data_IF_806241883266
#
_entry.id   IF_806241883266
#
_cell.length_a   1.000
_cell.length_b   1.000
_cell.length_c   1.000
_cell.angle_alpha   90.00
_cell.angle_beta   90.00
_cell.angle_gamma   90.00
#
_symmetry.space_group_name_H-M   'P 1'
#
loop_
_entity.id
_entity.type
_entity.pdbx_description
1 polymer ?
#
# COMPACT_ATOMS: atom_id res chain seq x y z
N UNK A 1 5.55 18.32 15.20
CA UNK A 1 4.72 17.09 15.06
C UNK A 1 4.12 16.13 14.11
N UNK A 2 4.44 15.43 12.71
CA UNK A 2 3.77 14.60 12.51
C UNK A 2 3.18 13.43 13.12
N UNK A 3 1.83 13.53 13.00
CA UNK A 3 1.34 11.67 13.39
C UNK A 3 1.90 11.18 13.10
N UNK A 4 2.29 9.95 13.46
CA UNK A 4 2.76 8.84 13.53
C UNK A 4 1.81 8.17 12.67
N UNK A 5 1.62 7.91 11.33
CA UNK A 5 0.41 7.19 10.51
C UNK A 5 0.88 5.95 10.95
N UNK A 6 -0.67 5.04 10.83
CA UNK A 6 -0.86 3.42 11.19
C UNK A 6 0.20 2.83 10.54
N UNK A 7 1.08 1.98 10.78
CA UNK A 7 2.22 1.24 10.17
C UNK A 7 0.65 0.38 8.99
N UNK A 8 1.85 0.00 7.83
CA UNK A 8 1.23 -0.07 6.31
C UNK A 8 0.76 -1.60 6.96
N UNK A 9 -0.16 -2.42 6.31
CA UNK A 9 -0.69 -3.95 6.08
C UNK A 9 0.55 -4.67 6.09
N UNK A 10 1.63 -4.30 5.39
CA UNK A 10 2.85 -5.09 4.77
C UNK A 10 4.01 -5.33 5.74
N UNK A 11 3.52 -4.41 6.91
CA UNK A 11 4.90 -4.68 7.92
C UNK A 11 5.16 -6.13 8.47
N UNK A 12 4.34 -6.85 8.38
CA UNK A 12 4.13 -8.46 8.23
C UNK A 12 5.56 -8.77 8.01
N UNK A 13 5.84 -8.08 6.87
CA UNK A 13 7.52 -8.60 5.93
C UNK A 13 8.54 -7.75 7.11
N UNK A 14 8.33 -6.98 8.03
CA UNK A 14 9.27 -6.54 9.24
C UNK A 14 8.90 -6.24 10.38
N UNK A 15 10.01 -6.60 10.89
CA UNK A 15 9.76 -6.35 12.33
C UNK A 15 9.76 -4.83 12.85
N UNK A 16 8.21 -4.06 12.50
CA UNK A 16 8.37 -2.53 12.84
C UNK A 16 9.63 -1.28 13.18
N UNK A 17 10.53 -1.93 12.32
CA UNK A 17 11.22 -0.91 12.24
C UNK A 17 11.40 -0.25 10.94
N UNK A 18 10.68 0.56 10.33
CA UNK A 18 10.90 1.70 9.36
C UNK A 18 10.80 2.79 9.54
N UNK A 19 11.20 3.40 8.84
CA UNK A 19 11.52 4.75 8.66
C UNK A 19 10.60 5.92 7.74
N UNK A 20 9.86 6.12 8.17
CA UNK A 20 8.65 7.35 7.16
C UNK A 20 9.64 8.32 7.08
N UNK A 21 9.00 8.41 5.69
CA UNK A 21 9.97 10.00 4.64
C UNK A 21 8.52 9.89 3.73
N UNK A 22 7.87 11.29 3.80
CA UNK A 22 6.55 11.68 3.09
C UNK A 22 7.06 12.30 1.76
N UNK A 23 6.59 11.70 0.53
CA UNK A 23 7.07 12.34 -0.55
C UNK A 23 5.76 13.17 -0.93
N UNK A 24 4.77 12.91 -0.74
CA UNK A 24 3.55 13.40 -1.06
C UNK A 24 2.21 14.50 0.30
N UNK A 25 1.35 14.83 0.32
CA UNK A 25 0.69 15.48 1.60
C UNK A 25 -1.15 14.72 0.94
N UNK A 26 -2.02 14.47 1.16
CA UNK A 26 -3.08 14.38 0.91
C UNK A 26 -3.11 13.36 0.06
N UNK A 27 -4.63 13.14 -0.85
CA UNK A 27 -5.01 11.88 -1.11
C UNK A 27 -5.90 12.19 -2.40
N UNK A 28 -5.76 11.58 -3.70
CA UNK A 28 -6.36 11.35 -4.54
C UNK A 28 -7.93 11.62 -4.50
N UNK A 29 -8.32 11.01 -3.53
CA UNK A 29 -9.75 10.56 -3.01
C UNK A 29 -10.17 10.86 -1.41
N UNK A 30 -11.45 10.79 -1.09
CA UNK A 30 -11.91 11.36 0.27
C UNK A 30 -12.87 10.68 0.81
N UNK A 31 -12.75 9.21 0.41
CA UNK A 31 -12.88 7.96 1.28
C UNK A 31 -13.79 8.29 2.77
N UNK A 32 -15.07 7.97 2.73
CA UNK A 32 -15.89 8.59 4.25
C UNK A 32 -15.33 7.63 5.04
N UNK A 33 -14.74 6.32 4.79
CA UNK A 33 -14.11 5.76 6.13
C UNK A 33 -12.85 5.69 6.64
N UNK A 34 -12.23 6.68 6.19
CA UNK A 34 -10.77 6.97 6.12
C UNK A 34 -10.55 7.56 7.23
N UNK A 35 -9.79 6.92 8.25
CA UNK A 35 -8.87 7.32 9.75
C UNK A 35 -8.06 8.67 9.40
N UNK A 36 -7.44 8.76 8.28
CA UNK A 36 -6.45 9.30 8.10
C UNK A 36 -6.69 11.00 7.13
N UNK A 37 -7.90 10.88 7.70
CA UNK A 37 -8.63 12.29 6.67
C UNK A 37 -7.66 13.45 6.93
N UNK A 38 -6.81 13.82 5.46
CA UNK A 38 -6.22 14.71 4.87
C UNK A 38 -7.46 15.57 4.30
N UNK A 39 -7.88 16.72 4.92
CA UNK A 39 -8.67 17.90 4.35
C UNK A 39 -7.77 18.87 2.75
N UNK A 40 -6.89 17.81 3.07
CA UNK A 40 -6.28 18.57 1.71
C UNK A 40 -6.00 17.97 0.65
N UNK A 41 -6.32 18.62 -0.59
CA UNK A 41 -5.99 17.92 -1.84
C UNK A 41 -4.41 17.69 -1.93
N UNK A 42 -4.17 16.53 -2.71
CA UNK A 42 -3.38 15.98 -3.27
C UNK A 42 -2.07 17.07 -3.49
N UNK A 43 -0.81 16.76 -2.61
CA UNK A 43 0.50 17.95 -3.34
C UNK A 43 1.53 16.82 -3.36
N UNK A 44 2.44 16.93 -4.01
CA UNK A 44 4.06 16.29 -3.68
C UNK A 44 4.67 17.28 -3.46
N UNK A 45 5.69 16.48 -3.02
CA UNK A 45 6.38 17.19 -1.87
C UNK A 45 7.92 18.06 -2.62
N UNK A 46 8.63 18.65 -2.60
CA UNK A 46 9.69 19.06 -3.12
C UNK A 46 11.00 18.14 -2.78
N UNK A 47 12.30 18.18 -3.91
CA UNK A 47 13.16 17.61 -3.06
C UNK A 47 13.73 17.94 -2.12
N UNK A 48 14.14 19.57 -1.80
CA UNK A 48 15.03 20.15 -0.85
C UNK A 48 14.04 19.90 0.52
N UNK A 49 12.38 19.64 0.54
CA UNK A 49 11.59 19.11 1.74
C UNK A 49 12.34 17.71 1.80
N UNK A 50 12.51 16.59 1.26
CA UNK A 50 12.91 15.32 1.06
C UNK A 50 13.79 15.31 1.96
N UNK A 51 14.87 16.16 1.39
CA UNK A 51 16.18 16.32 1.92
C UNK A 51 16.43 16.78 3.64
N UNK A 52 15.67 18.15 3.76
CA UNK A 52 15.32 18.65 4.85
C UNK A 52 15.01 17.13 6.16
N UNK A 53 13.65 16.14 5.56
CA UNK A 53 13.33 15.19 6.14
C UNK A 53 14.41 14.43 6.62
N UNK A 54 15.19 13.80 5.14
CA UNK A 54 16.09 12.69 5.66
C UNK A 54 17.20 13.77 7.01
N UNK A 55 17.81 14.36 6.45
CA UNK A 55 18.60 15.02 7.47
C UNK A 55 17.93 15.83 8.75
N UNK A 56 16.68 15.40 9.22
CA UNK A 56 16.41 15.42 10.58
C UNK A 56 16.22 13.88 10.72
N UNK A 57 16.02 13.17 10.51
CA UNK A 57 15.94 11.83 10.76
C UNK A 57 17.22 11.29 10.78
N UNK A 58 18.41 11.07 9.90
CA UNK A 58 19.43 10.93 10.46
C UNK A 58 20.36 11.90 12.01
N UNK A 59 19.79 12.71 11.99
CA UNK A 59 19.70 13.49 13.20
C UNK A 59 18.83 12.57 14.74
N UNK A 60 17.89 11.96 14.22
CA UNK A 60 17.25 11.84 15.63
C UNK A 60 17.25 10.80 15.47
N UNK A 61 17.56 9.67 14.69
CA UNK A 61 18.07 8.14 15.22
C UNK A 61 19.70 8.06 15.25
N UNK A 62 20.41 8.34 14.57
CA UNK A 62 21.73 8.72 15.02
C UNK A 62 22.37 6.96 14.76
N UNK A 63 22.71 6.67 15.76
CA UNK A 63 23.45 5.27 15.86
C UNK A 63 22.67 4.45 15.63
N UNK A 64 21.60 4.81 15.86
CA UNK A 64 19.77 3.28 15.70
C UNK A 64 19.83 3.10 14.31
N UNK A 65 20.04 4.16 13.38
CA UNK A 65 20.05 3.82 12.21
C UNK A 65 20.44 2.28 11.52
N UNK A 66 21.21 1.70 12.14
CA UNK A 66 21.83 0.69 12.34
C UNK A 66 21.00 -0.91 12.46
N UNK A 67 19.75 -0.47 13.01
CA UNK A 67 18.77 -1.24 13.55
C UNK A 67 17.57 -1.26 12.65
N UNK A 68 17.80 -0.52 11.92
CA UNK A 68 16.75 -0.06 10.52
C UNK A 68 16.83 -0.44 8.93
N UNK A 69 15.88 -1.14 8.55
CA UNK A 69 16.33 -1.71 6.81
C UNK A 69 15.08 -1.64 6.24
N UNK A 70 14.05 -0.24 6.79
CA UNK A 70 12.72 -0.19 6.30
C UNK A 70 12.65 0.80 5.94
N UNK A 71 12.24 1.64 4.46
CA UNK A 71 11.18 2.43 4.34
C UNK A 71 9.85 2.74 3.78
N UNK A 72 9.33 3.87 4.28
CA UNK A 72 7.96 3.63 4.09
C UNK A 72 8.07 5.41 3.23
N UNK A 73 7.56 5.34 2.15
CA UNK A 73 7.20 6.70 1.86
C UNK A 73 5.60 6.74 1.55
N UNK A 74 5.57 7.33 2.68
CA UNK A 74 4.14 8.07 2.30
C UNK A 74 3.25 8.67 3.40
N UNK A 75 2.36 8.89 3.20
CA UNK A 75 1.24 8.82 4.41
C UNK A 75 -0.02 8.67 3.63
N UNK A 76 -0.31 8.03 2.29
CA UNK A 76 -1.75 8.17 1.74
C UNK A 76 -1.46 7.49 0.53
N UNK A 77 -1.28 8.27 -0.85
CA UNK A 77 -1.32 7.97 -2.39
C UNK A 77 0.18 7.78 -2.96
N UNK A 78 1.22 7.88 -2.06
CA UNK A 78 2.52 8.32 -2.66
C UNK A 78 2.66 7.48 -3.58
N UNK A 79 2.52 6.62 -4.28
CA UNK A 79 2.45 6.05 -6.06
C UNK A 79 1.74 7.44 -6.94
N UNK A 80 1.29 8.25 -6.18
CA UNK A 80 0.85 9.37 -7.28
C UNK A 80 2.15 10.39 -7.31
N UNK A 81 3.41 10.51 -6.26
CA UNK A 81 3.82 11.09 -6.53
C UNK A 81 5.05 11.48 -7.71
N UNK A 82 4.81 10.24 -8.23
CA UNK A 82 5.43 10.06 -9.86
C UNK A 82 7.03 9.57 -9.61
N UNK A 83 7.53 8.97 -10.64
CA UNK A 83 8.85 8.29 -11.19
C UNK A 83 9.64 8.90 -10.27
N UNK A 84 10.23 9.99 -10.72
CA UNK A 84 11.31 10.96 -10.39
C UNK A 84 11.77 11.48 -9.10
N UNK A 85 10.14 11.78 -8.12
CA UNK A 85 10.01 11.92 -6.82
C UNK A 85 10.25 10.43 -5.84
N UNK A 86 9.74 9.93 -6.64
CA UNK A 86 9.71 8.45 -5.77
C UNK A 86 11.00 7.71 -6.02
N UNK A 87 11.39 7.72 -6.53
CA UNK A 87 13.54 7.33 -7.00
C UNK A 87 13.91 8.03 -6.38
N UNK A 88 14.01 9.12 -6.66
CA UNK A 88 15.02 10.48 -6.12
C UNK A 88 14.81 9.98 -4.51
N UNK A 89 13.66 9.83 -3.76
CA UNK A 89 13.74 10.07 -2.27
C UNK A 89 14.18 8.49 -1.79
N UNK A 90 13.75 6.93 -2.65
CA UNK A 90 13.99 6.19 -2.41
C UNK A 90 15.67 6.23 -1.93
N UNK A 91 16.25 6.69 -3.10
CA UNK A 91 17.43 6.19 -3.48
C UNK A 91 18.10 7.50 -2.16
N UNK A 92 17.94 8.41 -2.37
CA UNK A 92 18.65 9.38 -1.20
C UNK A 92 18.37 9.00 0.43
N UNK A 93 17.66 8.42 0.70
CA UNK A 93 17.28 7.59 2.02
C UNK A 93 18.02 6.36 2.06
N UNK A 94 18.00 5.72 1.02
CA UNK A 94 18.83 4.16 1.18
C UNK A 94 20.56 4.87 1.56
N UNK A 95 20.78 5.78 0.82
CA UNK A 95 22.56 6.15 0.86
C UNK A 95 22.25 6.65 2.94
N UNK A 96 21.85 7.91 3.15
CA UNK A 96 21.92 8.54 3.71
C UNK A 96 21.48 7.97 5.39
N UNK A 97 20.36 6.83 4.97
CA UNK A 97 20.36 5.77 6.34
C UNK A 97 21.40 4.70 6.29
N UNK A 98 21.88 4.59 5.49
CA UNK A 98 23.02 3.47 5.56
C UNK A 98 22.58 1.92 5.28
N UNK A 99 21.38 1.68 4.74
CA UNK A 99 20.84 0.69 4.76
C UNK A 99 22.10 -0.62 4.50
N UNK A 100 22.67 -0.59 3.73
CA UNK A 100 24.09 -1.84 3.00
C UNK A 100 24.04 -1.96 4.36
N UNK A 101 24.43 -1.12 5.27
CA UNK A 101 25.05 -1.35 6.58
C UNK A 101 24.47 -1.59 8.08
N UNK A 102 22.86 -1.73 7.25
CA UNK A 102 22.36 -2.33 8.96
C UNK A 102 22.67 -4.13 9.03
N UNK A 103 22.21 -3.75 10.58
CA UNK A 103 22.52 -5.13 11.28
C UNK A 103 20.77 -6.33 10.31
N UNK A 104 20.32 -5.61 10.03
CA UNK A 104 18.66 -6.19 9.46
C UNK A 104 19.29 -6.29 7.85
N UNK A 105 19.06 -7.58 7.14
CA UNK A 105 19.20 -7.75 6.02
C UNK A 105 17.97 -7.70 4.79
N UNK A 106 18.24 -7.50 3.60
CA UNK A 106 17.05 -7.18 2.78
C UNK A 106 16.00 -5.98 2.97
N UNK A 107 16.67 -4.71 2.91
CA UNK A 107 16.42 -3.37 2.67
C UNK A 107 14.52 -3.51 1.93
N UNK A 108 13.95 -3.17 2.50
CA UNK A 108 11.99 -2.86 2.59
C UNK A 108 11.91 -1.48 1.89
N UNK A 109 10.96 -1.00 0.85
CA UNK A 109 10.52 -0.19 0.39
C UNK A 109 9.34 -0.26 0.39
N UNK A 110 8.41 0.39 1.57
CA UNK A 110 6.99 0.16 1.35
C UNK A 110 5.97 1.67 0.80
N UNK A 111 5.20 1.68 0.17
CA UNK A 111 4.35 2.80 -0.48
C UNK A 111 3.01 2.06 -0.38
N UNK A 112 2.15 3.38 -0.44
CA UNK A 112 0.80 3.70 -0.78
C UNK A 112 0.46 3.51 -1.86
N UNK A 113 -0.26 3.12 -2.97
CA UNK A 113 -1.33 3.74 -3.91
C UNK A 113 -2.72 3.60 -3.60
N UNK A 114 -3.32 4.51 -4.28
CA UNK A 114 -4.94 4.35 -4.98
C UNK A 114 -4.80 3.66 -6.71
N UNK A 115 -6.47 3.06 -6.69
CA UNK A 115 -6.26 2.54 -8.20
C UNK A 115 -5.94 3.42 -9.55
N UNK A 116 -5.90 4.89 -9.37
CA UNK A 116 -6.10 5.52 -10.21
C UNK A 116 -3.98 5.57 -10.63
N UNK A 117 -3.55 6.01 -9.14
CA UNK A 117 -2.26 6.09 -9.28
C UNK A 117 -0.93 4.32 -9.92
N UNK A 118 -2.19 3.39 -9.21
CA UNK A 118 -1.57 2.25 -10.26
C UNK A 118 -1.87 2.10 -11.63
N UNK A 119 -3.29 2.20 -12.25
CA UNK A 119 -3.36 1.90 -13.44
C UNK A 119 -2.52 3.21 -14.36
N UNK A 120 -2.23 4.06 -13.69
CA UNK A 120 -1.71 5.63 -14.35
C UNK A 120 -0.14 5.43 -14.23
N UNK A 121 0.45 4.35 -13.27
CA UNK A 121 2.08 4.02 -13.21
C UNK A 121 3.04 4.15 -14.72
N UNK A 122 3.64 5.02 -14.87
CA UNK A 122 4.73 4.33 -15.60
C UNK A 122 5.56 3.15 -15.81
N UNK A 123 5.27 2.69 -16.53
CA UNK A 123 6.53 0.93 -16.61
C UNK A 123 7.78 1.43 -16.11
N UNK A 124 8.51 2.17 -16.87
CA UNK A 124 9.61 2.80 -15.98
C UNK A 124 10.04 2.78 -14.37
N UNK A 125 8.61 3.63 -13.94
CA UNK A 125 8.75 3.41 -12.29
C UNK A 125 9.19 1.80 -11.83
N UNK A 126 8.44 1.23 -12.24
CA UNK A 126 8.48 -0.01 -11.61
C UNK A 126 9.62 -0.98 -12.21
N UNK A 127 9.79 -1.00 -13.08
CA UNK A 127 11.28 -1.57 -13.81
C UNK A 127 12.42 -1.27 -12.54
N UNK A 128 12.73 0.51 -12.59
CA UNK A 128 13.53 1.42 -12.22
C UNK A 128 13.68 0.51 -10.26
N UNK A 129 11.91 0.64 -9.70
CA UNK A 129 11.95 0.04 -8.26
C UNK A 129 12.42 -1.42 -8.36
N UNK A 130 12.73 -2.03 -9.43
CA UNK A 130 12.69 -3.53 -9.73
C UNK A 130 14.25 -3.86 -9.35
N UNK A 131 14.83 -2.69 -9.95
CA UNK A 131 16.50 -2.93 -9.56
C UNK A 131 16.81 -2.49 -8.65
N UNK A 132 15.97 -1.15 -7.60
CA UNK A 132 17.12 -0.61 -6.52
C UNK A 132 17.03 -1.85 -5.62
N UNK A 133 17.75 -1.57 -4.52
CA UNK A 133 18.74 -2.18 -3.53
C UNK A 133 17.61 -3.02 -2.47
N UNK A 134 16.46 -2.55 -2.55
CA UNK A 134 14.85 -2.65 -2.01
C UNK A 134 13.77 -3.76 -2.33
N UNK A 135 13.87 -4.53 -1.96
CA UNK A 135 12.35 -5.37 -1.84
C UNK A 135 11.23 -4.30 -1.95
N UNK A 136 10.61 -4.25 -2.72
CA UNK A 136 9.88 -3.37 -2.71
C UNK A 136 7.49 -3.68 -2.72
N UNK A 137 7.15 -3.09 -1.61
CA UNK A 137 5.77 -3.70 -1.68
C UNK A 137 5.04 -2.57 -1.80
N UNK A 138 4.28 -2.35 -2.26
CA UNK A 138 3.08 -1.85 -3.00
C UNK A 138 1.43 -1.85 -2.52
N UNK A 139 0.94 -1.46 -1.36
CA UNK A 139 -0.35 -1.65 -0.97
C UNK A 139 -1.20 -0.42 -1.55
N UNK A 140 -2.43 -1.29 -2.62
CA UNK A 140 -3.34 -0.71 -3.41
C UNK A 140 -4.62 -0.78 -2.48
N UNK A 141 -5.38 0.47 -2.51
CA UNK A 141 -6.81 0.32 -1.26
C UNK A 141 -7.45 0.24 -2.71
N UNK A 142 -8.26 -0.75 -2.89
CA UNK A 142 -9.02 -1.56 -3.97
C UNK A 142 -10.70 -0.89 -3.31
N UNK A 143 -10.99 -1.61 -1.85
CA UNK A 143 -11.65 -1.46 -0.60
C UNK A 143 -12.91 -2.25 -0.99
N UNK A 144 -13.81 -2.21 -2.72
CA UNK A 144 -14.52 -3.20 -2.89
C UNK A 144 -14.89 -3.33 -4.26
N UNK A 145 -15.10 -4.57 -4.55
CA UNK A 145 -15.74 -4.54 -6.32
C UNK A 145 -17.20 -4.46 -6.48
N UNK A 146 -18.18 -3.76 -5.36
CA UNK A 146 -19.25 -3.62 -5.82
C UNK A 146 -19.86 -2.33 -6.14
N UNK A 147 -20.08 -1.47 -6.49
CA UNK A 147 -20.68 0.01 -7.14
C UNK A 147 -21.73 0.43 -5.97
N UNK A 148 -22.46 -0.61 -5.25
CA UNK A 148 -23.09 0.19 -4.28
C UNK A 148 -22.22 0.72 -2.77
N UNK A 149 -21.48 -0.71 -2.42
CA UNK A 149 -20.35 -0.09 -1.72
C UNK A 149 -19.44 1.19 -1.90
N UNK A 150 -18.70 1.64 -3.09
CA UNK A 150 -18.02 1.94 -3.74
C UNK A 150 -19.14 3.56 -3.30
N UNK A 151 -19.92 3.88 -3.57
CA UNK A 151 -20.63 4.94 -3.35
C UNK A 151 -20.88 4.69 -2.18
N UNK A 152 -21.08 4.26 -1.08
CA UNK A 152 -21.35 4.00 0.15
C UNK A 152 -20.17 4.51 0.99
N UNK A 153 -19.08 4.19 0.75
CA UNK A 153 -17.97 4.73 1.27
C UNK A 153 -17.31 5.91 0.80
N UNK A 154 -17.97 6.35 -0.26
CA UNK A 154 -17.79 7.56 -1.11
C UNK A 154 -16.57 7.18 -1.87
N UNK A 155 -16.20 6.56 -2.52
CA UNK A 155 -14.98 6.06 -3.20
C UNK A 155 -15.62 6.75 -4.80
N UNK A 156 -15.13 7.26 -5.78
CA UNK A 156 -15.28 7.66 -6.98
C UNK A 156 -14.91 7.15 -8.22
N UNK A 157 -15.55 5.77 -7.84
CA UNK A 157 -14.54 4.47 -8.90
C UNK A 157 -15.94 3.51 -9.20
N UNK A 158 -15.94 2.87 -10.42
CA UNK A 158 -16.49 2.26 -11.05
C UNK A 158 -15.86 0.53 -10.87
N UNK A 159 -17.00 -0.35 -10.43
CA UNK A 159 -16.07 -2.15 -10.47
C UNK A 159 -15.27 -2.11 -11.80
N UNK A 160 -15.25 -1.94 -13.12
CA UNK A 160 -14.47 -2.18 -13.82
C UNK A 160 -12.84 -1.32 -13.61
N UNK A 161 -13.05 -0.62 -13.18
CA UNK A 161 -11.57 0.15 -12.76
C UNK A 161 -10.78 -1.16 -11.73
N UNK A 162 -11.38 -0.79 -10.82
CA UNK A 162 -11.26 -2.03 -9.58
C UNK A 162 -10.89 -3.47 -10.00
N UNK A 163 -11.29 -3.65 -11.25
CA UNK A 163 -10.83 -5.06 -12.05
C UNK A 163 -9.56 -4.96 -13.09
N UNK A 164 -9.71 -4.03 -13.42
CA UNK A 164 -8.59 -3.83 -14.41
C UNK A 164 -7.40 -3.51 -13.74
N UNK A 165 -7.85 -2.75 -12.27
CA UNK A 165 -6.00 -3.12 -10.90
C UNK A 165 -5.92 -3.52 -10.42
N UNK A 166 -6.92 -4.52 -10.03
CA UNK A 166 -6.53 -5.80 -9.14
C UNK A 166 -5.59 -6.58 -10.67
N UNK A 167 -6.24 -6.84 -12.16
CA UNK A 167 -5.57 -7.43 -13.22
C UNK A 167 -4.15 -7.06 -12.99
N UNK A 168 -3.91 -5.34 -13.40
CA UNK A 168 -2.34 -4.88 -13.29
C UNK A 168 -1.72 -5.01 -12.09
N UNK A 169 -2.18 -5.60 -10.45
CA UNK A 169 -1.22 -5.40 -9.52
C UNK A 169 -1.04 -7.40 -10.18
N UNK A 170 -2.25 -8.42 -10.24
CA UNK A 170 -1.26 -9.24 -10.40
C UNK A 170 -0.24 -9.63 -12.27
N UNK A 171 -0.46 -8.47 -12.72
CA UNK A 171 0.64 -8.78 -13.99
C UNK A 171 2.04 -8.23 -13.17
N UNK A 172 2.43 -7.10 -12.58
CA UNK A 172 3.38 -6.89 -12.08
C UNK A 172 3.35 -8.00 -11.13
N UNK A 173 3.12 -8.31 -10.16
CA UNK A 173 3.57 -9.90 -9.31
C UNK A 173 4.30 -10.56 -10.04
N UNK A 174 3.84 -10.93 -11.50
CA UNK A 174 3.97 -12.07 -12.44
C UNK A 174 6.02 -11.66 -12.82
N UNK A 175 5.73 -10.50 -13.36
CA UNK A 175 6.65 -9.87 -14.35
C UNK A 175 7.88 -9.70 -13.43
N UNK A 176 7.80 -8.63 -11.95
CA UNK A 176 8.93 -8.19 -11.41
C UNK A 176 8.72 -8.97 -9.97
N UNK A 177 10.47 -9.70 -10.10
CA UNK A 177 11.20 -10.37 -8.69
C UNK A 177 11.29 -9.43 -7.48
N UNK A 178 11.57 -8.05 -7.29
CA UNK A 178 11.91 -7.56 -6.62
C UNK A 178 10.28 -6.34 -5.84
N UNK A 179 9.09 -6.73 -6.43
CA UNK A 179 8.21 -5.75 -5.89
C UNK A 179 7.35 -6.91 -5.83
N UNK A 180 6.56 -6.56 -4.69
CA UNK A 180 5.08 -7.20 -4.33
C UNK A 180 4.03 -6.41 -4.54
N UNK A 181 3.21 -6.33 -5.17
CA UNK A 181 1.17 -5.40 -4.94
C UNK A 181 0.46 -6.48 -4.47
N UNK A 182 -0.07 -5.91 -3.43
CA UNK A 182 -1.06 -6.47 -2.54
C UNK A 182 -2.31 -5.12 -2.66
N UNK A 183 -3.31 -5.75 -2.37
CA UNK A 183 -4.44 -5.31 -2.54
C UNK A 183 -5.92 -4.99 -0.89
N UNK A 184 -5.95 -4.13 -0.76
CA UNK A 184 -7.04 -3.72 0.80
C UNK A 184 -8.28 -3.91 0.33
N UNK A 185 -8.80 -4.46 0.88
CA UNK A 185 -10.59 -4.66 1.17
C UNK A 185 -11.16 -4.40 2.48
N UNK A 186 -12.17 -3.71 2.45
CA UNK A 186 -12.60 -3.66 2.93
C UNK A 186 -13.64 -5.06 3.75
N UNK A 187 -14.04 -5.10 5.18
CA UNK A 187 -14.63 -6.50 5.50
C UNK A 187 -15.85 -5.82 6.43
N UNK A 188 -16.53 -5.70 6.86
CA UNK A 188 -18.05 -5.48 7.61
C UNK A 188 -19.22 -5.72 7.43
N UNK A 189 -20.22 -6.07 8.42
CA UNK A 189 -21.71 -6.49 8.53
C UNK A 189 -22.43 -5.28 8.11
N UNK A 190 -21.79 -4.07 7.77
CA UNK A 190 -23.03 -3.00 7.55
C UNK A 190 -22.39 -2.59 5.84
N UNK A 191 -21.48 -3.70 5.33
CA UNK A 191 -21.51 -3.38 3.90
C UNK A 191 -22.88 -4.17 3.11
N UNK A 192 -23.45 -3.61 1.83
CA UNK A 192 -23.95 -4.33 1.03
C UNK A 192 -24.01 -5.51 1.10
N UNK A 193 -24.99 -6.64 1.00
CA UNK A 193 -24.52 -7.85 0.75
C UNK A 193 -23.36 -8.50 -0.78
N UNK A 194 -24.25 -7.39 -1.68
CA UNK A 194 -23.31 -7.66 -2.74
C UNK A 194 -21.95 -7.41 -3.14
N UNK A 195 -21.21 -7.10 -1.83
CA UNK A 195 -19.91 -6.37 -1.86
C UNK A 195 -19.22 -7.75 -1.39
N UNK A 196 -19.76 -8.94 -0.43
CA UNK A 196 -19.29 -9.94 -0.32
C UNK A 196 -18.72 -10.88 -1.61
N UNK A 197 -19.71 -10.92 -2.42
CA UNK A 197 -20.43 -11.53 -3.35
C UNK A 197 -19.23 -10.93 -4.28
N UNK A 198 -19.07 -9.86 -5.16
CA UNK A 198 -18.38 -9.16 -5.56
C UNK A 198 -16.87 -9.32 -5.75
N UNK A 199 -16.11 -9.46 -3.84
CA UNK A 199 -15.42 -9.67 -3.58
C UNK A 199 -14.63 -11.18 -3.94
N UNK A 200 -15.44 -11.89 -3.91
CA UNK A 200 -15.09 -13.39 -3.70
C UNK A 200 -14.89 -13.67 -5.57
N UNK A 201 -15.99 -13.35 -6.07
CA UNK A 201 -15.96 -13.25 -7.82
C UNK A 201 -14.71 -12.56 -8.70
N UNK A 202 -14.46 -11.75 -8.06
CA UNK A 202 -12.80 -10.82 -8.40
C UNK A 202 -12.14 -11.64 -8.42
N UNK A 203 -11.75 -12.07 -6.98
CA UNK A 203 -10.50 -13.27 -6.75
C UNK A 203 -10.49 -14.74 -6.83
N UNK A 204 -11.53 -15.42 -7.44
CA UNK A 204 -11.67 -16.41 -7.95
C UNK A 204 -11.60 -16.02 -9.41
N UNK A 205 -12.12 -15.34 -9.97
CA UNK A 205 -12.26 -15.31 -11.70
C UNK A 205 -10.44 -14.77 -12.25
N UNK A 206 -9.85 -14.04 -11.25
CA UNK A 206 -8.36 -13.49 -12.02
C UNK A 206 -7.30 -14.74 -11.27
N UNK A 207 -7.18 -15.19 -10.57
CA UNK A 207 -5.82 -16.27 -10.24
C UNK A 207 -6.05 -17.47 -10.69
N UNK A 208 -4.90 -17.35 -11.78
CA UNK A 208 -3.95 -18.44 -11.79
C UNK A 208 -3.96 -19.17 -11.12
N UNK A 209 -3.75 -20.80 -11.40
CA UNK A 209 -3.06 -21.88 -10.11
C UNK A 209 -1.41 -22.14 -9.51
N UNK A 210 -0.84 -20.79 -10.58
CA UNK A 210 0.80 -21.07 -10.35
C UNK A 210 0.95 -20.12 -9.84
N UNK A 211 -0.08 -19.12 -9.37
CA UNK A 211 1.15 -17.76 -9.16
C UNK A 211 0.25 -17.21 -7.41
N UNK A 212 1.17 -17.30 -6.25
CA UNK A 212 0.82 -16.88 -5.39
C UNK A 212 1.68 -15.86 -4.51
N UNK A 213 2.08 -15.03 -5.19
CA UNK A 213 2.67 -13.69 -5.02
C UNK A 213 1.78 -12.25 -5.01
N UNK A 214 1.70 -11.37 -3.55
CA UNK A 214 1.03 -10.83 -3.36
C UNK A 214 -0.02 -11.22 -2.12
N UNK A 215 -0.57 -10.05 -1.53
CA UNK A 215 -1.75 -10.50 -0.68
C UNK A 215 -2.89 -9.71 -0.63
N UNK A 216 -3.65 -9.94 -0.35
CA UNK A 216 -5.16 -9.39 0.00
C UNK A 216 -5.18 -9.41 1.76
N UNK A 217 -5.42 -8.09 2.01
CA UNK A 217 -5.72 -7.64 3.20
C UNK A 217 -7.35 -7.12 3.49
N UNK A 218 -7.58 -7.72 4.53
CA UNK A 218 -9.26 -7.33 4.82
C UNK A 218 -9.00 -6.55 6.25
N UNK A 219 -9.64 -5.17 5.97
CA UNK A 219 -10.06 -4.24 6.87
C UNK A 219 -11.30 -4.06 7.44
N UNK A 220 -11.77 -4.75 8.54
CA UNK A 220 -12.42 -3.85 9.40
C UNK A 220 -12.98 -2.28 9.03
N UNK A 221 -14.11 -2.36 8.86
CA UNK A 221 -15.06 -0.59 8.90
C UNK A 221 -15.13 -0.11 10.24
N UNK A 222 -15.50 -0.89 10.87
CA UNK A 222 -15.71 -0.40 12.24
C UNK A 222 -15.39 -1.96 13.14
N UNK A 223 -14.84 -1.26 14.46
CA UNK A 223 -14.58 -2.52 15.41
C UNK A 223 -15.42 -2.66 16.29
N UNK A 224 -16.52 -1.85 16.34
CA UNK A 224 -18.20 -2.17 17.06
C UNK A 224 -18.73 -3.55 16.57
N UNK A 225 -18.36 -4.23 15.70
CA UNK A 225 -19.09 -5.21 15.10
C UNK A 225 -18.90 -6.50 15.62
N UNK A 226 -19.86 -7.51 15.31
CA UNK A 226 -19.42 -8.92 16.17
C UNK A 226 -18.79 -9.40 15.84
N UNK A 227 -17.74 -9.67 16.49
CA UNK A 227 -16.36 -10.70 16.24
C UNK A 227 -16.23 -11.50 15.61
N UNK A 228 -17.35 -12.60 15.99
CA UNK A 228 -17.75 -13.58 15.46
C UNK A 228 -18.25 -13.92 13.84
N UNK A 229 -18.62 -12.68 13.52
CA UNK A 229 -19.54 -13.03 12.09
C UNK A 229 -17.73 -12.30 11.02
N UNK A 230 -17.71 -11.06 11.54
CA UNK A 230 -16.51 -10.32 10.72
C UNK A 230 -15.35 -11.52 10.51
N UNK A 231 -15.11 -12.57 11.83
CA UNK A 231 -14.03 -13.90 11.84
C UNK A 231 -14.81 -14.97 10.26
N UNK A 232 -15.93 -15.25 10.72
CA UNK A 232 -16.54 -16.19 9.43
C UNK A 232 -16.55 -15.83 8.18
N UNK A 233 -16.68 -14.06 8.03
CA UNK A 233 -16.56 -13.99 6.86
C UNK A 233 -14.71 -13.67 6.43
N UNK A 234 -14.14 -13.33 7.09
CA UNK A 234 -12.92 -13.67 7.15
C UNK A 234 -12.04 -15.01 6.44
N UNK A 235 -12.52 -15.80 7.05
CA UNK A 235 -12.49 -17.49 6.90
C UNK A 235 -12.88 -17.52 5.81
N UNK A 236 -14.24 -17.53 5.15
CA UNK A 236 -15.16 -17.46 4.23
C UNK A 236 -14.10 -17.38 2.93
N UNK A 237 -13.27 -15.86 3.44
CA UNK A 237 -12.59 -15.15 1.83
C UNK A 237 -11.50 -15.83 1.81
N UNK A 238 -10.73 -16.27 3.16
CA UNK A 238 -9.39 -16.91 2.71
C UNK A 238 -9.43 -18.25 1.79
N UNK A 239 -10.55 -19.19 2.77
CA UNK A 239 -10.85 -20.40 1.89
C UNK A 239 -10.96 -20.13 0.18
N UNK A 240 -11.35 -19.04 -0.38
CA UNK A 240 -11.95 -19.02 -1.67
C UNK A 240 -10.70 -18.46 -2.10
N UNK A 241 -9.99 -17.72 -1.55
CA UNK A 241 -8.52 -17.05 -1.49
C UNK A 241 -7.55 -17.44 -2.59
N UNK A 242 -6.78 -17.65 -3.53
CA UNK A 242 -5.28 -18.51 -3.90
C UNK A 242 -4.17 -17.53 -3.37
N UNK A 243 -4.83 -16.35 -3.06
CA UNK A 243 -3.58 -15.35 -2.07
C UNK A 243 -3.68 -15.15 -0.74
N UNK A 244 -2.38 -15.33 -0.09
CA UNK A 244 -2.11 -15.10 1.08
C UNK A 244 -3.19 -13.62 1.85
N UNK A 245 -4.07 -13.72 2.12
CA UNK A 245 -5.14 -13.13 2.87
C UNK A 245 -4.60 -13.20 4.62
#
# INVERSE_FOLDING_TARGET
GGAVSVLPPDTRHVDYDVIPLRVADGCLYHCGFCCVKSRRRFQRRSKDNIERQIRRLERFYGADLRNYNALFLGNHDALAAGSELICYAANAAFDAFGFERSYMKNPALFLFGSVDSLLNVENKLIETLNRTPFYTYINIGLESADAATLALINKPLEPLKIKDAFQKMLDINRQYLNIEVSANFLLGNYLPPAHHHALVELIRSNLSRFYSKGAIYLSPLNTSQNRSELLRQFVEIKTKSRLPT
#
